data_IF_152004399306
#
_entry.id   IF_152004399306
#
_cell.length_a   1.000
_cell.length_b   1.000
_cell.length_c   1.000
_cell.angle_alpha   90.00
_cell.angle_beta   90.00
_cell.angle_gamma   90.00
#
_symmetry.space_group_name_H-M   'P 1'
#
loop_
_entity.id
_entity.type
_entity.pdbx_description
1 polymer ?
#
# COMPACT_ATOMS: atom_id res chain seq x y z
N UNK A 1 -4.97 -9.44 -2.23
CA UNK A 1 -4.20 -8.11 -2.15
C UNK A 1 -5.36 -7.24 -1.60
N UNK A 2 -5.48 -6.04 -1.07
CA UNK A 2 -6.28 -4.98 -0.32
C UNK A 2 -5.56 -3.92 -1.50
N UNK A 3 -6.37 -3.30 -2.59
CA UNK A 3 -6.47 -2.06 -3.03
C UNK A 3 -6.38 -0.70 -2.35
N UNK A 4 -5.72 -0.11 -2.31
CA UNK A 4 -5.77 1.46 -1.70
C UNK A 4 -5.81 2.86 -2.93
N UNK A 5 -6.29 2.18 -3.93
CA UNK A 5 -6.91 3.12 -5.18
C UNK A 5 -8.07 3.84 -4.67
N UNK A 6 -8.12 4.76 -4.86
CA UNK A 6 -9.71 5.44 -5.14
C UNK A 6 -10.12 5.53 -3.72
N UNK A 7 -9.58 5.40 -2.82
CA UNK A 7 -9.47 5.49 -1.25
C UNK A 7 -9.49 6.65 -0.63
N UNK A 8 -9.86 7.38 -0.42
CA UNK A 8 -10.14 8.74 0.62
C UNK A 8 -9.24 9.02 1.52
N UNK A 9 -8.06 10.28 1.51
CA UNK A 9 -7.51 10.24 2.13
C UNK A 9 -7.99 10.48 3.86
N UNK A 10 -7.42 9.51 4.89
CA UNK A 10 -8.11 9.63 6.66
C UNK A 10 -9.04 8.51 6.56
N UNK A 11 -9.36 7.94 5.36
CA UNK A 11 -10.62 6.62 5.29
C UNK A 11 -9.45 5.89 6.36
N UNK A 12 -10.43 5.44 7.92
CA UNK A 12 -9.59 4.40 8.11
C UNK A 12 -10.08 2.68 7.92
N UNK A 13 -9.68 1.93 7.31
CA UNK A 13 -10.58 1.24 6.79
C UNK A 13 -9.76 -0.24 7.49
N UNK A 14 -10.54 -0.79 8.56
CA UNK A 14 -10.14 -1.82 9.69
C UNK A 14 -10.44 -3.39 8.54
N UNK A 15 -9.23 -3.49 8.41
CA UNK A 15 -9.15 -5.39 7.80
C UNK A 15 -8.55 -5.83 9.00
N UNK A 16 -8.73 -7.37 8.69
CA UNK A 16 -8.51 -8.58 9.39
C UNK A 16 -6.42 -8.43 9.85
N UNK A 17 -6.33 -8.00 10.39
CA UNK A 17 -5.07 -8.30 11.05
C UNK A 17 -4.49 -6.79 11.27
N UNK A 18 -4.90 -5.67 10.20
CA UNK A 18 -4.02 -4.74 9.82
C UNK A 18 -5.18 -3.16 9.69
N UNK A 19 -4.76 -1.96 9.92
CA UNK A 19 -5.47 -0.54 9.61
C UNK A 19 -5.06 0.16 9.03
N UNK A 20 -5.36 1.45 7.57
CA UNK A 20 -4.44 2.60 7.28
C UNK A 20 -5.44 3.64 7.54
N UNK A 21 -4.62 4.51 8.21
CA UNK A 21 -4.99 5.86 8.95
C UNK A 21 -4.75 7.34 8.01
N UNK A 22 -4.13 7.04 6.68
CA UNK A 22 -3.92 8.25 5.43
C UNK A 22 -3.55 7.32 4.42
N UNK A 23 -3.95 7.86 3.44
CA UNK A 23 -3.30 7.42 2.10
C UNK A 23 -2.98 8.16 1.35
N UNK A 24 -2.08 8.51 0.37
CA UNK A 24 -1.25 9.91 -0.41
C UNK A 24 -1.20 9.55 -1.75
N UNK A 25 -1.47 9.88 -2.80
CA UNK A 25 -0.99 9.46 -3.80
C UNK A 25 -0.79 10.05 -5.28
N UNK A 26 0.21 10.27 -6.35
CA UNK A 26 0.08 11.16 -6.79
C UNK A 26 0.24 10.68 -8.06
N UNK A 27 0.40 11.10 -9.57
CA UNK A 27 0.71 10.24 -10.82
C UNK A 27 1.46 8.95 -10.76
N UNK A 28 2.51 9.13 -9.72
CA UNK A 28 3.90 8.39 -10.01
C UNK A 28 3.96 7.73 -8.71
N UNK A 29 3.85 7.97 -7.65
CA UNK A 29 3.79 7.68 -6.49
C UNK A 29 2.56 7.55 -5.16
N UNK A 30 3.20 6.46 -4.15
CA UNK A 30 1.66 7.25 -3.27
C UNK A 30 1.92 6.33 -2.16
N UNK A 31 2.14 6.32 -0.76
CA UNK A 31 2.12 6.42 0.54
C UNK A 31 1.16 6.47 1.49
N UNK A 32 1.03 5.26 2.42
CA UNK A 32 -0.14 4.87 3.38
C UNK A 32 0.60 4.62 4.39
N UNK A 33 0.23 5.81 5.66
CA UNK A 33 -0.18 4.96 7.21
C UNK A 33 -0.53 4.00 7.74
N UNK A 34 0.41 2.61 8.13
CA UNK A 34 -0.34 1.62 8.17
C UNK A 34 0.08 1.02 9.73
N UNK A 35 -0.53 0.74 10.13
CA UNK A 35 -1.06 0.03 11.69
C UNK A 35 -1.11 -1.53 11.60
N UNK A 36 -0.44 -2.23 11.82
CA UNK A 36 -0.42 -4.01 11.84
C UNK A 36 -0.52 -4.18 13.36
N UNK A 37 -1.68 -5.24 13.36
CA UNK A 37 -2.08 -5.87 14.48
C UNK A 37 -1.84 -7.20 14.54
N UNK A 38 -1.68 -7.83 13.71
CA UNK A 38 -1.03 -9.42 13.56
C UNK A 38 -1.42 -9.48 12.05
N UNK A 39 0.13 -10.55 11.74
CA UNK A 39 0.41 -11.08 11.11
C UNK A 39 1.40 -10.61 10.07
N UNK A 40 1.22 -10.86 8.91
CA UNK A 40 2.83 -9.74 8.43
C UNK A 40 2.23 -9.67 6.15
N UNK A 41 2.31 -8.04 6.43
CA UNK A 41 1.54 -7.00 5.30
C UNK A 41 2.67 -6.44 4.84
N UNK A 42 2.86 -5.96 3.42
CA UNK A 42 3.72 -5.55 2.63
C UNK A 42 3.18 -4.16 1.90
N UNK A 43 3.77 -3.64 1.13
CA UNK A 43 3.28 -2.52 0.05
C UNK A 43 3.28 -2.90 -1.41
N UNK A 44 2.10 -2.71 -2.30
CA UNK A 44 3.03 -3.20 -3.32
C UNK A 44 2.26 -2.13 -4.84
N UNK A 45 2.66 -2.18 -5.64
CA UNK A 45 2.71 -0.93 -6.28
C UNK A 45 2.37 -1.24 -7.85
N UNK A 46 1.79 -1.00 -8.76
CA UNK A 46 1.99 -1.69 -10.41
C UNK A 46 1.53 -0.43 -10.39
N UNK A 47 2.46 -0.87 -11.91
CA UNK A 47 2.91 0.54 -13.03
C UNK A 47 2.48 0.10 -14.32
N UNK A 48 2.22 1.39 -15.06
CA UNK A 48 1.56 1.47 -16.14
C UNK A 48 2.42 -0.01 -17.26
N UNK A 49 4.01 0.11 -17.29
CA UNK A 49 4.49 -0.51 -18.36
C UNK A 49 4.50 -2.29 -17.89
N UNK A 50 3.08 -2.46 -17.09
CA UNK A 50 2.73 -3.94 -16.52
C UNK A 50 3.19 -4.51 -15.23
N UNK A 51 4.35 -3.58 -15.16
CA UNK A 51 4.95 -4.48 -13.48
C UNK A 51 4.52 -4.50 -12.30
N UNK A 52 4.50 -5.06 -11.45
CA UNK A 52 4.27 -5.21 -9.97
C UNK A 52 6.00 -5.11 -8.98
N UNK A 53 5.41 -3.93 -8.21
CA UNK A 53 6.80 -3.77 -7.37
C UNK A 53 6.53 -3.92 -6.17
N UNK A 54 6.83 -4.83 -5.12
CA UNK A 54 7.24 -5.52 -4.19
C UNK A 54 8.05 -4.65 -2.93
N UNK A 55 6.84 -4.34 -1.87
CA UNK A 55 7.71 -4.06 -0.35
C UNK A 55 8.29 -5.05 0.77
N UNK A 56 9.19 -4.97 1.33
CA UNK A 56 8.97 -6.06 2.19
C UNK A 56 7.71 -6.18 3.48
N UNK A 57 7.67 -7.49 3.36
CA UNK A 57 6.74 -7.48 5.05
C UNK A 57 7.01 -7.36 6.08
N UNK A 58 5.81 -6.77 6.81
CA UNK A 58 6.38 -6.35 8.00
C UNK A 58 5.33 -6.72 8.80
N UNK A 59 6.12 -6.86 10.19
CA UNK A 59 5.08 -7.68 11.30
C UNK A 59 4.55 -6.02 11.96
N UNK A 60 3.43 -7.03 13.30
CA UNK A 60 2.78 -6.07 14.11
C UNK A 60 3.97 -4.63 14.41
N UNK A 61 2.97 -3.60 14.13
CA UNK A 61 3.85 -1.85 14.14
C UNK A 61 2.78 -0.86 13.73
N UNK A 62 3.41 -0.18 13.36
CA UNK A 62 2.96 1.25 12.92
C UNK A 62 4.11 0.95 11.58
N UNK A 63 4.00 1.56 9.83
CA UNK A 63 4.55 1.54 9.28
C UNK A 63 4.21 1.82 7.84
N UNK A 64 5.27 2.94 7.62
CA UNK A 64 4.99 3.84 6.02
C UNK A 64 4.92 3.01 5.03
N UNK A 65 4.08 2.52 4.47
CA UNK A 65 3.66 1.77 3.34
C UNK A 65 3.83 2.36 2.03
N UNK A 66 4.21 1.91 0.64
CA UNK A 66 4.85 3.09 -0.57
C UNK A 66 5.54 2.34 -1.14
N UNK A 67 5.40 3.40 -2.58
CA UNK A 67 5.92 2.91 -3.82
C UNK A 67 6.19 3.79 -4.85
N UNK A 68 6.43 4.19 -5.82
CA UNK A 68 7.13 4.78 -7.28
C UNK A 68 6.86 3.77 -8.42
N UNK A 69 6.97 4.08 -9.67
CA UNK A 69 6.78 4.26 -11.08
C UNK A 69 7.87 4.65 -11.38
N UNK A 70 8.85 5.26 -10.97
CA UNK A 70 9.63 5.75 -11.93
C UNK A 70 10.57 4.59 -12.78
N UNK A 71 11.06 5.76 -13.93
CA UNK A 71 11.42 4.49 -14.61
C UNK A 71 10.37 2.90 -15.21
N UNK A 72 9.12 3.36 -15.09
CA UNK A 72 8.50 2.47 -15.09
C UNK A 72 7.07 3.14 -15.53
N UNK A 73 6.55 4.18 -16.32
CA UNK A 73 5.38 4.87 -15.82
C UNK A 73 4.83 5.48 -14.92
N UNK A 74 3.27 5.19 -15.27
CA UNK A 74 2.65 5.58 -14.20
C UNK A 74 2.05 4.56 -13.41
N UNK A 75 1.17 5.34 -11.89
CA UNK A 75 0.49 4.36 -11.15
C UNK A 75 -0.48 3.68 -11.79
N UNK A 76 -1.09 2.47 -12.07
CA UNK A 76 -2.02 2.08 -12.55
C UNK A 76 -3.01 0.79 -11.51
N UNK A 77 -2.04 1.03 -10.26
CA UNK A 77 -2.59 -0.17 -8.70
C UNK A 77 -1.55 0.04 -7.76
N UNK A 78 -2.06 0.33 -6.61
CA UNK A 78 -1.08 0.08 -5.64
C UNK A 78 -1.95 -0.43 -3.92
N UNK A 79 -1.37 -1.19 -3.22
CA UNK A 79 -2.26 -1.23 -1.97
C UNK A 79 -1.48 -2.39 -0.71
N UNK A 80 -2.12 -2.90 -0.36
CA UNK A 80 -1.61 -3.67 0.50
C UNK A 80 -1.62 -5.02 0.50
N UNK A 81 -0.78 -5.93 0.00
CA UNK A 81 -0.55 -7.72 0.54
C UNK A 81 0.24 -8.44 1.62
N UNK A 82 -0.71 -9.58 1.96
CA UNK A 82 0.13 -10.07 3.05
C UNK A 82 -1.36 -10.88 3.81
N UNK A 83 -1.10 -11.53 5.16
CA UNK A 83 -2.20 -12.51 5.42
C UNK A 83 -1.67 -11.96 7.07
N UNK A 84 -2.80 -12.55 7.91
CA UNK A 84 -2.57 -12.97 9.38
C UNK A 84 -3.65 -13.33 9.90
#
# INVERSE_FOLDING_TARGET
MTSLKGKAEGERVALKGWTWDSVWHNRMAWGANVRIYSGQYGAYTQCSDGSTRYGPKQGPGYWQFGGNCYGAGHLTGYGVFGSG
#
